data_IF_540952637800
#
_entry.id   IF_540952637800
#
_cell.length_a   1.000
_cell.length_b   1.000
_cell.length_c   1.000
_cell.angle_alpha   90.00
_cell.angle_beta   90.00
_cell.angle_gamma   90.00
#
_symmetry.space_group_name_H-M   'P 1'
#
loop_
_entity.id
_entity.type
_entity.pdbx_description
1 polymer ?
#
# COMPACT_ATOMS: atom_id res chain seq x y z
N UNK A 1 25.81 -37.95 1.14
CA UNK A 1 24.49 -38.20 1.83
C UNK A 1 23.95 -37.27 2.90
N UNK A 2 23.22 -36.52 3.59
CA UNK A 2 23.63 -35.15 3.84
C UNK A 2 23.10 -34.29 5.64
N UNK A 3 24.32 -35.03 6.51
CA UNK A 3 24.07 -34.47 7.69
C UNK A 3 24.08 -32.71 7.68
N UNK A 4 25.06 -32.33 7.41
CA UNK A 4 25.94 -30.67 7.20
C UNK A 4 24.82 -29.97 5.96
N UNK A 5 24.08 -30.17 5.55
CA UNK A 5 22.85 -29.59 4.74
C UNK A 5 21.49 -28.83 6.03
N UNK A 6 21.31 -29.84 6.67
CA UNK A 6 19.77 -29.85 7.58
C UNK A 6 19.95 -28.53 8.57
N UNK A 7 21.21 -28.62 8.85
CA UNK A 7 21.24 -27.37 9.74
C UNK A 7 21.30 -26.14 9.18
N UNK A 8 21.61 -25.78 8.12
CA UNK A 8 21.93 -24.50 7.34
C UNK A 8 20.09 -24.02 6.93
N UNK A 9 19.11 -24.52 6.88
CA UNK A 9 18.09 -24.50 6.59
C UNK A 9 17.29 -24.12 8.03
N UNK A 10 17.42 -24.58 9.45
CA UNK A 10 16.85 -24.01 10.05
C UNK A 10 16.84 -22.53 10.84
N UNK A 11 18.06 -21.80 10.26
CA UNK A 11 18.05 -21.06 10.28
C UNK A 11 17.51 -19.82 9.73
N UNK A 12 16.97 -20.02 8.34
CA UNK A 12 16.28 -19.26 7.49
C UNK A 12 14.90 -19.18 7.76
N UNK A 13 14.46 -19.64 8.74
CA UNK A 13 12.98 -19.82 9.09
C UNK A 13 12.66 -18.69 10.16
N UNK A 14 13.44 -17.45 10.53
CA UNK A 14 13.19 -16.73 11.37
C UNK A 14 13.03 -14.97 11.22
N UNK A 15 12.91 -14.77 9.95
CA UNK A 15 12.73 -13.39 9.53
C UNK A 15 11.28 -12.37 9.33
N UNK A 16 10.52 -13.73 8.87
CA UNK A 16 8.64 -13.68 8.20
C UNK A 16 8.75 -12.98 9.67
N UNK A 17 8.50 -12.93 10.94
CA UNK A 17 8.03 -12.67 11.80
C UNK A 17 7.93 -10.74 12.05
N UNK A 18 8.38 -10.09 10.81
CA UNK A 18 8.78 -8.64 10.89
C UNK A 18 7.51 -7.68 10.62
N UNK A 19 6.90 -7.65 12.43
CA UNK A 19 6.45 -6.63 12.29
C UNK A 19 4.81 -6.18 11.61
N UNK A 20 4.32 -6.72 12.20
CA UNK A 20 2.29 -6.55 12.19
C UNK A 20 2.75 -4.77 13.24
N UNK A 21 3.20 -4.22 13.21
CA UNK A 21 3.32 -3.37 13.92
C UNK A 21 1.71 -2.77 13.03
N UNK A 22 1.16 -2.36 13.98
CA UNK A 22 0.01 -0.89 13.78
C UNK A 22 0.48 -0.01 13.27
N UNK A 23 1.45 0.63 12.12
CA UNK A 23 1.41 1.33 11.80
C UNK A 23 0.08 2.31 11.14
N UNK A 24 -0.04 3.16 12.21
CA UNK A 24 -1.56 4.34 11.90
C UNK A 24 -0.93 5.03 10.75
N UNK A 25 -1.32 4.58 9.68
CA UNK A 25 -1.08 5.12 8.30
C UNK A 25 -1.45 6.71 8.55
N UNK A 26 0.31 7.26 8.49
CA UNK A 26 0.35 9.02 8.83
C UNK A 26 -0.68 9.58 7.71
N UNK A 27 -1.02 10.81 7.98
CA UNK A 27 -2.11 11.96 6.95
C UNK A 27 -1.19 11.65 5.58
N UNK A 28 0.31 11.87 5.61
CA UNK A 28 1.46 11.54 4.15
C UNK A 28 0.84 10.25 3.57
N UNK A 29 1.11 9.35 4.43
CA UNK A 29 0.32 8.13 4.04
C UNK A 29 -0.88 7.83 2.62
N UNK A 30 -2.20 8.60 3.69
CA UNK A 30 -2.90 8.58 3.37
C UNK A 30 -3.00 9.58 1.96
N UNK A 31 -2.71 10.47 1.92
CA UNK A 31 -2.36 11.61 0.56
C UNK A 31 -1.79 11.29 -0.68
N UNK A 32 -0.41 10.33 0.07
CA UNK A 32 0.20 9.47 -1.01
C UNK A 32 -0.46 8.49 -1.89
N UNK A 33 -1.56 8.21 -0.82
CA UNK A 33 -2.55 6.80 -1.89
C UNK A 33 -3.42 7.59 -2.69
N UNK A 34 -4.10 8.15 -2.11
CA UNK A 34 -4.89 9.51 -2.69
C UNK A 34 -4.52 10.23 -4.42
N UNK A 35 -2.95 10.14 -3.99
CA UNK A 35 -2.57 10.74 -5.32
C UNK A 35 -1.78 9.87 -6.20
N UNK A 36 -1.81 8.68 -5.73
CA UNK A 36 -1.49 7.43 -6.61
C UNK A 36 -2.81 7.05 -7.60
N UNK A 37 -3.80 7.23 -7.11
CA UNK A 37 -4.98 6.93 -7.71
C UNK A 37 -5.51 7.68 -8.56
N UNK A 38 -5.35 9.46 -8.46
CA UNK A 38 -5.44 10.32 -9.43
C UNK A 38 -4.09 10.59 -10.31
N UNK A 39 -2.79 9.48 -9.71
CA UNK A 39 -1.84 9.79 -11.12
C UNK A 39 -2.30 8.52 -12.33
N UNK A 40 -2.90 7.25 -11.53
CA UNK A 40 -3.61 6.36 -12.09
C UNK A 40 -4.40 6.93 -13.16
N UNK A 41 -5.28 7.52 -12.40
CA UNK A 41 -6.45 8.21 -13.77
C UNK A 41 -6.53 8.79 -14.93
N UNK A 42 -4.85 9.72 -14.27
CA UNK A 42 -3.91 10.49 -16.00
C UNK A 42 -3.56 9.62 -16.56
N UNK A 43 -3.08 8.35 -16.56
CA UNK A 43 -2.14 7.40 -17.28
C UNK A 43 -3.10 6.40 -17.73
N UNK A 44 -4.47 6.30 -17.24
CA UNK A 44 -4.99 4.89 -17.67
C UNK A 44 -5.97 5.72 -19.49
N UNK A 45 -5.71 4.57 -20.38
CA UNK A 45 -6.35 5.37 -21.97
C UNK A 45 -8.02 4.96 -22.01
N UNK A 46 -8.73 4.35 -20.83
CA UNK A 46 -10.22 3.90 -20.33
C UNK A 46 -10.44 5.74 -19.99
N UNK A 47 -11.27 5.93 -21.21
CA UNK A 47 -11.77 7.25 -20.28
C UNK A 47 -12.87 6.96 -19.20
N UNK A 48 -13.64 5.85 -18.94
CA UNK A 48 -14.62 5.15 -18.10
C UNK A 48 -13.53 4.67 -16.64
N UNK A 49 -12.14 4.19 -16.90
CA UNK A 49 -11.43 4.10 -15.78
C UNK A 49 -11.10 5.27 -14.86
N UNK A 50 -10.56 6.14 -15.97
CA UNK A 50 -9.83 7.70 -15.70
C UNK A 50 -11.24 8.19 -14.78
N UNK A 51 -12.63 8.15 -15.47
CA UNK A 51 -13.57 8.86 -14.54
C UNK A 51 -13.58 8.06 -13.16
N UNK A 52 -13.53 6.54 -13.06
CA UNK A 52 -13.74 5.75 -11.69
C UNK A 52 -12.67 6.12 -10.92
N UNK A 53 -11.31 6.24 -11.15
CA UNK A 53 -10.21 6.39 -10.24
C UNK A 53 -10.35 8.18 -9.94
N UNK A 54 -10.61 8.81 -11.00
CA UNK A 54 -10.69 10.55 -10.52
C UNK A 54 -11.75 10.15 -9.60
N UNK A 55 -12.90 10.01 -9.14
CA UNK A 55 -13.96 9.69 -8.43
C UNK A 55 -13.56 9.40 -6.69
N UNK A 56 -12.92 8.15 -6.92
CA UNK A 56 -12.33 7.48 -6.27
C UNK A 56 -11.48 8.36 -5.02
N UNK A 57 -10.38 9.34 -6.45
CA UNK A 57 -9.12 9.83 -5.55
C UNK A 57 -9.84 11.27 -5.09
N UNK A 58 -10.80 11.66 -5.29
CA UNK A 58 -11.81 12.46 -4.92
C UNK A 58 -12.51 12.28 -3.64
N UNK A 59 -13.08 11.03 -3.51
CA UNK A 59 -13.57 10.66 -2.12
C UNK A 59 -12.22 10.80 -1.31
N UNK A 60 -11.21 10.06 -1.58
CA UNK A 60 -10.23 9.74 -0.73
C UNK A 60 -9.73 11.25 0.17
N UNK A 61 -9.52 11.89 -0.90
CA UNK A 61 -8.99 13.40 -0.21
C UNK A 61 -10.45 14.37 0.90
N UNK A 62 -11.80 13.90 0.16
CA UNK A 62 -12.66 14.08 1.34
C UNK A 62 -12.31 13.69 2.31
N UNK A 63 -12.13 12.30 2.18
CA UNK A 63 -12.38 11.46 3.29
C UNK A 63 -10.84 12.76 4.83
N UNK A 64 -9.87 12.59 3.84
CA UNK A 64 -8.14 12.97 4.67
C UNK A 64 -8.82 14.60 5.11
N UNK A 65 -9.72 15.26 4.42
CA UNK A 65 -9.91 16.73 4.75
C UNK A 65 -10.95 16.81 6.28
N UNK A 66 -12.04 15.73 5.78
CA UNK A 66 -12.30 15.56 7.30
C UNK A 66 -11.93 14.89 8.70
N UNK A 67 -10.82 14.16 8.43
CA UNK A 67 -10.19 14.10 9.42
C UNK A 67 -9.28 15.06 9.75
N UNK A 68 -9.03 15.71 9.18
CA UNK A 68 -8.05 16.91 9.43
C UNK A 68 -9.09 18.49 10.30
N UNK A 69 -10.46 18.10 9.96
CA UNK A 69 -10.81 18.59 11.41
C UNK A 69 -11.12 18.94 12.48
#
# INVERSE_FOLDING_TARGET
MPLRTLILTAMLGVTLSGCFGTRTASVADRKAQCDRMAAQAIETESLDEARRLAARASECYADLQAQRR
#
